data_IF_140381646745
#
_entry.id   IF_140381646745
#
_cell.length_a   1.000
_cell.length_b   1.000
_cell.length_c   1.000
_cell.angle_alpha   90.00
_cell.angle_beta   90.00
_cell.angle_gamma   90.00
#
_symmetry.space_group_name_H-M   'P 1'
#
loop_
_entity.id
_entity.type
_entity.pdbx_description
1 polymer ?
#
# COMPACT_ATOMS: atom_id res chain seq x y z
N UNK A 1 10.65 -8.87 -7.34
CA UNK A 1 9.61 -9.49 -8.13
C UNK A 1 8.08 -9.09 -7.47
N UNK A 2 7.05 -9.19 -8.78
CA UNK A 2 6.12 -9.53 -8.48
C UNK A 2 5.01 -10.25 -8.66
N UNK A 3 4.28 -10.95 -7.98
CA UNK A 3 3.37 -11.88 -7.51
C UNK A 3 2.18 -11.63 -7.26
N UNK A 4 1.31 -12.59 -7.98
CA UNK A 4 -0.53 -12.73 -7.45
C UNK A 4 -0.48 -13.58 -6.89
N UNK A 5 -1.47 -14.47 -5.72
CA UNK A 5 -1.46 -15.54 -5.15
C UNK A 5 -2.65 -16.32 -6.11
N UNK A 6 -3.46 -16.20 -6.52
CA UNK A 6 -4.30 -16.58 -7.35
C UNK A 6 -4.14 -15.96 -9.09
N UNK A 7 -4.89 -16.73 -9.76
CA UNK A 7 -5.63 -16.33 -11.22
C UNK A 7 -6.74 -15.67 -11.17
N UNK A 8 -5.87 -13.81 -11.30
CA UNK A 8 -6.54 -12.69 -11.31
C UNK A 8 -6.24 -12.08 -12.92
N UNK A 9 -7.76 -11.37 -13.64
CA UNK A 9 -7.36 -10.62 -14.58
C UNK A 9 -6.76 -9.44 -14.38
N UNK A 10 -6.08 -8.89 -13.54
CA UNK A 10 -5.40 -7.58 -13.07
C UNK A 10 -4.29 -8.05 -13.15
N UNK A 11 -3.31 -9.05 -13.27
CA UNK A 11 -2.00 -9.45 -13.75
C UNK A 11 -0.97 -8.39 -14.37
N UNK A 12 -1.47 -7.82 -15.09
CA UNK A 12 -0.97 -7.33 -16.61
C UNK A 12 -1.18 -5.74 -15.70
N UNK A 13 -2.18 -5.46 -15.30
CA UNK A 13 -2.27 -4.05 -14.74
C UNK A 13 -1.39 -4.09 -13.42
N UNK A 14 -1.18 -4.91 -12.51
CA UNK A 14 -0.30 -5.08 -11.50
C UNK A 14 1.11 -4.75 -11.81
N UNK A 15 1.79 -5.18 -13.07
CA UNK A 15 3.07 -5.51 -13.47
C UNK A 15 3.25 -4.16 -14.22
N UNK A 16 1.90 -3.65 -14.92
CA UNK A 16 2.10 -1.85 -15.16
C UNK A 16 2.46 -1.14 -14.34
N UNK A 17 1.71 -1.07 -13.21
CA UNK A 17 1.90 -0.37 -11.60
C UNK A 17 3.03 -0.79 -11.23
N UNK A 18 3.74 -1.14 -11.38
CA UNK A 18 5.16 -1.75 -10.97
C UNK A 18 6.29 -1.28 -11.88
N UNK A 19 5.60 -1.31 -13.13
CA UNK A 19 6.79 -0.73 -13.96
C UNK A 19 6.89 1.28 -14.16
N UNK A 20 5.42 1.47 -14.11
CA UNK A 20 5.53 2.81 -14.42
C UNK A 20 5.77 3.37 -12.67
N UNK A 21 6.09 2.91 -11.61
CA UNK A 21 6.62 3.02 -10.12
C UNK A 21 8.04 2.34 -10.57
N UNK A 22 8.50 2.14 -10.84
CA UNK A 22 10.40 1.91 -11.42
C UNK A 22 10.47 0.91 -10.28
N UNK A 23 9.15 -0.18 -9.76
CA UNK A 23 10.00 -1.12 -8.75
C UNK A 23 9.59 -2.55 -9.66
N UNK A 24 9.34 -3.03 -10.83
CA UNK A 24 9.34 -3.89 -11.28
C UNK A 24 10.27 -5.11 -11.01
N UNK A 25 11.50 -4.05 -10.98
CA UNK A 25 12.91 -4.98 -10.90
C UNK A 25 13.46 -4.73 -9.99
N UNK A 26 12.64 -4.62 -8.79
CA UNK A 26 13.30 -4.68 -7.18
C UNK A 26 13.59 -6.23 -7.01
N UNK A 27 14.55 -6.39 -6.05
CA UNK A 27 14.77 -7.72 -5.47
C UNK A 27 13.65 -7.89 -4.67
N UNK A 28 12.67 -7.24 -3.87
CA UNK A 28 12.38 -7.17 -3.02
C UNK A 28 10.61 -8.39 -3.49
N UNK A 29 10.45 -9.08 -2.51
CA UNK A 29 8.87 -9.65 -3.26
C UNK A 29 7.96 -9.24 -2.87
N UNK A 30 7.00 -8.86 -3.73
CA UNK A 30 5.96 -8.21 -3.67
C UNK A 30 4.90 -9.33 -4.22
N UNK A 31 3.59 -9.57 -3.06
CA UNK A 31 2.69 -10.41 -3.24
C UNK A 31 1.29 -9.37 -3.30
N UNK A 32 0.53 -9.86 -4.37
CA UNK A 32 -0.67 -9.34 -3.97
C UNK A 32 -2.13 -10.50 -4.20
N UNK A 33 -2.67 -10.69 -3.12
CA UNK A 33 -4.18 -10.96 -3.27
C UNK A 33 -5.31 -10.47 -2.97
N UNK A 34 -6.03 -11.29 -3.75
CA UNK A 34 -7.74 -10.74 -3.32
C UNK A 34 -8.36 -11.01 -2.74
N UNK A 35 -8.86 -10.57 -1.87
CA UNK A 35 -10.08 -10.81 -0.68
C UNK A 35 -11.70 -10.32 -0.96
N UNK A 36 -12.21 -11.26 -0.60
CA UNK A 36 -13.66 -10.96 -0.70
C UNK A 36 -13.69 -8.77 0.25
N UNK A 37 -13.65 -9.22 1.23
CA UNK A 37 -13.48 -8.04 2.38
C UNK A 37 -12.34 -7.95 2.88
N UNK A 38 -11.22 -6.72 2.90
CA UNK A 38 -10.22 -6.36 4.19
C UNK A 38 -11.00 -5.90 5.28
N UNK A 39 -10.44 -5.87 6.52
CA UNK A 39 -10.62 -5.11 7.37
C UNK A 39 -11.49 -3.96 7.54
N UNK A 40 -12.47 -3.55 8.53
CA UNK A 40 -12.70 -2.06 8.50
C UNK A 40 -13.32 -1.64 7.03
N UNK A 41 -13.77 -2.68 5.89
CA UNK A 41 -14.13 -2.48 4.80
C UNK A 41 -12.92 -1.55 3.97
N UNK A 42 -11.91 -1.37 4.19
CA UNK A 42 -11.06 -1.20 3.25
C UNK A 42 -11.16 -1.64 1.97
N UNK A 43 -10.26 -0.63 0.96
CA UNK A 43 -10.03 -0.90 -0.13
C UNK A 43 -8.92 -1.94 -0.93
N UNK A 44 -7.91 -1.63 0.42
CA UNK A 44 -6.78 -2.77 0.56
C UNK A 44 -6.03 -2.46 1.52
N UNK A 45 -4.68 -3.42 1.53
CA UNK A 45 -4.12 -2.51 2.67
C UNK A 45 -2.33 -3.34 2.15
N UNK A 46 -1.16 -2.52 2.20
CA UNK A 46 0.09 -2.68 1.87
C UNK A 46 0.78 -2.81 2.96
N UNK A 47 1.86 -3.97 3.39
CA UNK A 47 2.91 -3.53 4.99
C UNK A 47 3.45 -4.63 4.49
N UNK A 48 5.20 -4.54 5.21
CA UNK A 48 6.31 -5.24 4.80
C UNK A 48 7.50 -4.24 4.87
N UNK A 49 8.57 -5.12 4.39
CA UNK A 49 9.72 -4.36 4.41
C UNK A 49 10.38 -4.20 3.01
N UNK A 50 11.49 -3.72 2.96
CA UNK A 50 12.05 -3.85 1.81
C UNK A 50 12.67 -5.30 1.15
N UNK A 51 12.88 -6.61 2.04
CA UNK A 51 12.54 -7.58 1.67
C UNK A 51 11.73 -8.17 0.90
N UNK A 52 10.83 -8.08 1.56
CA UNK A 52 8.98 -8.51 1.75
C UNK A 52 8.07 -8.11 1.44
N UNK A 53 7.29 -7.76 0.95
CA UNK A 53 5.54 -6.74 0.91
C UNK A 53 4.23 -7.85 0.31
N UNK A 54 3.40 -7.26 1.04
CA UNK A 54 2.29 -8.15 1.22
C UNK A 54 1.10 -7.16 1.13
N UNK A 55 0.69 -7.51 -0.19
CA UNK A 55 -0.84 -6.58 -0.22
C UNK A 55 -2.49 -7.06 -0.29
N UNK A 56 -3.11 -6.49 0.63
CA UNK A 56 -4.48 -7.51 0.22
C UNK A 56 -5.34 -6.84 -1.16
N UNK A 57 -6.14 -6.71 -1.41
CA UNK A 57 -7.26 -5.60 -2.25
C UNK A 57 -8.78 -6.31 -1.78
N UNK A 58 -9.31 -5.69 -1.23
CA UNK A 58 -10.81 -6.01 -1.39
C UNK A 58 -11.76 -6.21 -2.99
N UNK A 59 -12.23 -7.09 -2.93
CA UNK A 59 -13.34 -7.31 -3.99
C UNK A 59 -14.82 -6.78 -3.93
N UNK A 60 -14.77 -6.66 -2.97
CA UNK A 60 -16.30 -5.94 -2.25
C UNK A 60 -16.29 -4.99 -0.81
N UNK A 61 -17.48 -4.20 -0.82
CA UNK A 61 -17.74 -3.57 0.38
C UNK A 61 -18.95 -3.59 0.74
N UNK A 62 -19.01 -3.59 2.11
CA UNK A 62 -20.55 -3.88 2.85
C UNK A 62 -21.11 -4.95 2.01
N UNK A 63 -20.28 -6.55 1.03
CA UNK A 63 -21.24 -7.47 0.76
C UNK A 63 -21.39 -7.33 -0.77
N UNK A 64 -21.31 -5.83 -1.29
CA UNK A 64 -21.82 -5.54 -2.57
C UNK A 64 -20.58 -5.55 -3.61
N UNK A 65 -20.18 -6.09 -4.88
CA UNK A 65 -18.85 -6.06 -5.48
C UNK A 65 -18.50 -4.87 -6.26
N UNK A 66 -17.27 -4.59 -6.26
CA UNK A 66 -16.60 -3.55 -6.37
C UNK A 66 -16.81 -3.40 -7.78
N UNK A 67 -16.69 -2.15 -8.61
CA UNK A 67 -16.24 -1.74 -10.00
C UNK A 67 -14.89 -2.06 -10.53
N UNK A 68 -14.68 -2.67 -11.41
CA UNK A 68 -13.55 -2.94 -12.00
C UNK A 68 -12.56 -1.50 -11.47
N UNK A 69 -12.88 -0.58 -11.96
CA UNK A 69 -12.40 1.12 -11.71
C UNK A 69 -11.93 1.10 -10.33
N UNK A 70 -12.82 0.88 -9.63
CA UNK A 70 -12.55 1.02 -8.11
C UNK A 70 -11.43 0.69 -7.22
N UNK A 71 -11.48 -1.13 -7.79
CA UNK A 71 -10.34 -1.99 -7.82
C UNK A 71 -9.11 -1.58 -8.10
N UNK A 72 -9.08 -0.95 -9.66
CA UNK A 72 -8.01 -0.57 -10.17
C UNK A 72 -7.35 0.29 -9.32
N UNK A 73 -7.61 1.61 -8.71
CA UNK A 73 -7.89 2.62 -8.08
C UNK A 73 -6.84 1.92 -6.80
N UNK A 74 -7.79 1.27 -5.92
CA UNK A 74 -6.98 0.50 -4.84
C UNK A 74 -6.04 -0.41 -5.01
N UNK A 75 -5.87 -1.03 -6.48
CA UNK A 75 -4.60 -1.69 -6.45
C UNK A 75 -3.25 -0.29 -6.75
N UNK A 76 -3.79 0.20 -7.74
CA UNK A 76 -2.51 1.71 -7.42
C UNK A 76 -2.32 2.24 -6.35
N UNK A 77 -3.26 2.36 -5.05
CA UNK A 77 -2.91 2.83 -4.41
C UNK A 77 -1.97 1.73 -3.39
N UNK A 78 -2.47 0.90 -3.41
CA UNK A 78 -1.62 0.24 -2.62
C UNK A 78 -0.28 0.04 -3.25
N UNK A 79 -0.05 -0.17 -4.54
CA UNK A 79 1.49 -0.22 -5.21
C UNK A 79 2.55 1.14 -5.39
N UNK A 80 1.64 1.86 -4.71
CA UNK A 80 1.98 3.35 -4.15
C UNK A 80 2.77 2.98 -3.06
N UNK A 81 2.30 2.47 -2.44
CA UNK A 81 2.83 1.97 -0.97
C UNK A 81 3.96 1.35 -0.86
N UNK A 82 4.06 0.00 -1.53
CA UNK A 82 5.19 -0.57 -2.13
C UNK A 82 6.33 0.28 -2.49
N UNK A 83 6.18 0.61 -3.29
CA UNK A 83 7.15 2.05 -3.72
C UNK A 83 7.94 2.39 -2.96
N UNK A 84 6.46 3.38 -1.72
CA UNK A 84 7.03 4.08 -0.77
C UNK A 84 8.10 3.13 0.22
N UNK A 85 7.79 1.64 0.90
CA UNK A 85 8.79 0.80 1.06
C UNK A 85 9.81 0.66 0.54
N UNK A 86 9.71 -0.09 -0.42
CA UNK A 86 10.81 -0.03 -1.14
C UNK A 86 11.95 0.58 -1.43
N UNK A 87 11.29 1.87 -1.41
CA UNK A 87 12.23 3.23 -1.98
C UNK A 87 12.89 3.15 -0.38
N UNK A 88 12.59 3.37 0.75
CA UNK A 88 12.93 3.77 1.98
C UNK A 88 12.26 4.72 2.11
N UNK A 89 11.22 5.24 1.74
CA UNK A 89 10.25 6.62 1.85
C UNK A 89 9.51 6.01 3.09
N UNK A 90 8.74 4.87 2.97
CA UNK A 90 7.90 4.75 4.26
C UNK A 90 8.34 3.19 4.87
N UNK A 91 8.89 3.74 6.32
CA UNK A 91 9.34 2.40 7.44
C UNK A 91 8.04 2.39 8.35
N UNK A 92 7.39 1.03 8.35
CA UNK A 92 6.69 1.12 9.61
C UNK A 92 7.59 0.05 10.86
N UNK A 93 7.61 1.42 12.02
CA UNK A 93 8.19 0.64 13.23
C UNK A 93 7.41 -0.06 14.22
N UNK A 94 6.37 0.36 13.63
CA UNK A 94 5.33 -0.52 15.12
C UNK A 94 5.18 -0.08 15.95
N UNK A 95 4.65 -0.76 17.13
CA UNK A 95 4.49 -0.15 18.45
C UNK A 95 5.69 -0.02 19.33
N UNK A 96 5.58 1.16 19.98
CA UNK A 96 7.16 1.67 20.72
C UNK A 96 6.74 1.92 21.83
N UNK A 97 6.95 2.13 23.01
CA UNK A 97 6.52 2.55 23.96
C UNK A 97 7.59 3.59 24.34
N UNK A 98 6.54 4.86 24.21
CA UNK A 98 7.44 6.32 24.30
C UNK A 98 7.25 6.26 26.08
N UNK A 99 8.19 7.02 26.87
CA UNK A 99 8.40 7.41 27.93
C UNK A 99 8.04 9.36 28.11
N UNK A 100 7.51 9.72 28.87
CA UNK A 100 7.04 10.87 29.13
C UNK A 100 7.12 11.13 30.62
N UNK A 101 8.52 11.25 31.33
CA UNK A 101 8.51 11.93 32.56
C UNK A 101 8.29 10.03 33.61
N UNK A 102 7.31 10.15 34.28
CA UNK A 102 6.77 8.68 35.29
C UNK A 102 5.84 7.89 34.35
N UNK A 103 5.38 8.57 33.20
CA UNK A 103 4.28 7.71 32.14
C UNK A 103 4.85 7.14 31.08
N UNK A 104 4.12 5.64 30.61
CA UNK A 104 4.68 5.36 29.35
C UNK A 104 3.35 5.00 28.41
N UNK A 105 3.25 5.01 27.44
CA UNK A 105 2.28 5.27 26.57
C UNK A 105 2.55 4.72 25.46
N UNK A 106 2.17 3.55 25.18
CA UNK A 106 2.20 2.71 23.63
C UNK A 106 1.52 3.86 22.44
N UNK A 107 2.74 3.61 21.35
CA UNK A 107 2.66 4.52 20.06
C UNK A 107 3.06 3.84 19.10
N UNK A 108 1.76 4.07 17.89
CA UNK A 108 2.42 3.02 16.57
C UNK A 108 3.59 4.34 16.12
N UNK A 109 4.33 4.21 15.58
CA UNK A 109 5.64 4.67 14.65
C UNK A 109 6.03 4.53 13.48
N UNK A 110 5.71 5.15 12.65
CA UNK A 110 6.02 5.40 11.23
C UNK A 110 7.04 6.35 10.99
N UNK A 111 8.41 6.17 9.99
CA UNK A 111 9.12 7.11 9.19
C UNK A 111 9.14 7.02 7.94
N UNK A 112 8.56 8.03 7.78
CA UNK A 112 8.72 9.01 6.33
C UNK A 112 9.23 9.67 5.71
N UNK A 113 10.31 9.92 4.94
CA UNK A 113 10.91 10.50 4.32
C UNK A 113 12.11 11.08 5.32
N UNK A 114 12.37 10.07 6.36
CA UNK A 114 13.31 10.24 7.42
C UNK A 114 13.14 10.99 8.40
N UNK A 115 11.63 11.60 8.66
CA UNK A 115 11.08 11.87 9.60
C UNK A 115 10.32 10.86 10.52
N UNK A 116 9.81 11.04 11.96
CA UNK A 116 9.63 10.61 12.40
C UNK A 116 7.62 10.77 13.05
N UNK A 117 6.62 10.00 12.43
CA UNK A 117 5.76 10.11 12.69
C UNK A 117 4.70 9.81 14.16
N UNK A 118 4.02 9.71 15.34
CA UNK A 118 3.61 8.94 16.21
C UNK A 118 1.94 9.08 16.44
N UNK A 119 1.41 8.31 16.20
CA UNK A 119 -0.02 8.43 16.49
C UNK A 119 -1.00 9.35 15.50
N UNK A 120 -0.28 9.41 13.96
CA UNK A 120 -0.74 10.39 13.09
C UNK A 120 -2.13 10.13 13.01
N UNK A 121 -2.95 10.74 12.62
CA UNK A 121 -4.64 10.78 12.11
C UNK A 121 -4.30 10.01 10.70
N UNK A 122 -4.96 9.03 10.11
CA UNK A 122 -4.97 8.37 8.90
C UNK A 122 -5.14 10.22 7.98
N UNK A 123 -6.03 11.06 7.81
CA UNK A 123 -6.01 12.16 6.84
C UNK A 123 -5.17 13.05 7.06
N UNK A 124 -4.42 12.63 8.32
CA UNK A 124 -2.76 13.64 8.29
C UNK A 124 -1.44 13.03 7.86
N UNK A 125 -1.53 11.61 7.37
CA UNK A 125 -0.40 10.95 7.62
C UNK A 125 0.00 11.15 6.10
N UNK A 126 1.46 11.70 5.74
CA UNK A 126 1.86 12.35 4.89
C UNK A 126 1.57 10.93 3.56
N UNK A 127 2.06 9.73 3.93
CA UNK A 127 2.31 8.22 3.03
C UNK A 127 0.81 8.38 2.17
N UNK A 128 -0.04 8.50 3.03
CA UNK A 128 -1.28 8.17 2.48
C UNK A 128 -1.89 9.76 1.56
N UNK A 129 -1.62 10.51 2.28
CA UNK A 129 -1.40 11.94 1.17
C UNK A 129 -0.88 11.80 -0.18
N UNK A 130 0.63 11.40 -0.03
CA UNK A 130 1.45 10.94 -1.39
C UNK A 130 0.44 10.05 -2.18
N UNK A 131 0.01 8.91 -2.07
CA UNK A 131 -0.63 7.77 -2.04
C UNK A 131 -2.13 8.53 -3.27
N UNK A 132 -2.97 8.92 -2.30
CA UNK A 132 -3.94 9.87 -3.05
C UNK A 132 -3.97 10.70 -3.82
N UNK A 133 -2.87 11.61 -3.70
CA UNK A 133 -2.28 12.22 -5.17
C UNK A 133 -1.68 11.67 -6.15
N UNK A 134 -1.61 10.55 -6.20
CA UNK A 134 -0.79 9.91 -7.52
C UNK A 134 -1.54 8.76 -7.81
N UNK A 135 -2.79 8.10 -7.05
CA UNK A 135 -3.21 7.11 -7.85
C UNK A 135 -3.99 6.76 -9.06
N UNK A 136 -4.41 8.64 -9.46
CA UNK A 136 -5.34 8.45 -10.03
C UNK A 136 -4.15 8.30 -11.54
N UNK A 137 -2.96 9.36 -11.20
CA UNK A 137 -2.20 9.15 -12.44
C UNK A 137 -1.72 8.11 -12.53
N UNK A 138 -1.30 6.81 -11.93
CA UNK A 138 -0.55 5.83 -11.49
C UNK A 138 -1.45 4.96 -12.68
N UNK A 139 -2.60 5.04 -12.17
CA UNK A 139 -4.15 3.96 -12.92
C UNK A 139 -3.81 4.37 -14.16
N UNK A 140 -4.13 5.44 -14.74
CA UNK A 140 -3.97 5.96 -16.17
C UNK A 140 -3.07 5.68 -16.57
N UNK A 141 -1.76 5.68 -15.94
CA UNK A 141 -0.52 5.40 -17.04
C UNK A 141 -0.34 4.22 -17.34
N UNK A 142 -0.36 3.11 -16.26
CA UNK A 142 -0.38 1.78 -16.35
C UNK A 142 -1.45 1.13 -17.03
N UNK A 143 -2.62 1.89 -17.52
CA UNK A 143 -3.90 1.57 -18.22
C UNK A 143 -3.31 1.44 -19.80
N UNK A 144 -2.50 2.33 -19.94
CA UNK A 144 -1.81 2.76 -21.51
C UNK A 144 -0.88 1.06 -21.87
N UNK A 145 -0.69 0.36 -20.80
CA UNK A 145 0.48 -0.61 -21.21
C UNK A 145 -0.47 -2.05 -21.07
N UNK A 146 -1.72 -1.65 -20.97
CA UNK A 146 -2.62 -3.03 -20.81
C UNK A 146 -3.27 -3.33 -22.08
#
# INVERSE_FOLDING_TARGET
MIYTTDETNYSDYIHACGSVLGIQDSLTEVTVEFKKKCDNDAGGFCWGDTDEIEIEIATHVQGDPLPSEDIMRHIAHEMIHAQQIITGRLEDVGLQLLQSGDSQTLVNVVIWDGETYTNTPYDEQPWEKDAYAREESIMNEALNYV
#
